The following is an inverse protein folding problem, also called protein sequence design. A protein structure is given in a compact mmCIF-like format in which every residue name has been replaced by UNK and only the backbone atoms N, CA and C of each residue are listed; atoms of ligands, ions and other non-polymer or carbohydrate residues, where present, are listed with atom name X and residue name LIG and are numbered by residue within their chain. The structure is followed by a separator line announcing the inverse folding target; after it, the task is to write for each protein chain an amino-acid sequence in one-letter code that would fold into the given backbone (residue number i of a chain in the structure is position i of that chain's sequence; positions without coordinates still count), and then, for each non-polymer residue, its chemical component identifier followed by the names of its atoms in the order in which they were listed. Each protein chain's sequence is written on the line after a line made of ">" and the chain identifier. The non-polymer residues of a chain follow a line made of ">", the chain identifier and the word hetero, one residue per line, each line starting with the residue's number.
data_IF_134020902699
#
_entry.id   IF_134020902699
#
_cell.length_a   1.000
_cell.length_b   1.000
_cell.length_c   1.000
_cell.angle_alpha   90.00
_cell.angle_beta   90.00
_cell.angle_gamma   90.00
#
_symmetry.space_group_name_H-M   'P 1'
#
loop_
_entity.id
_entity.type
_entity.pdbx_description
1 polymer ?
#
# COMPACT_ATOMS: atom_id res chain seq x y z
N UNK A 1 -28.46 44.59 -13.85
CA UNK A 1 -27.82 44.32 -12.29
C UNK A 1 -28.35 42.49 -12.19
N UNK A 2 -27.31 42.18 -12.78
CA UNK A 2 -26.26 41.17 -11.87
C UNK A 2 -27.41 39.85 -11.60
N UNK A 3 -26.84 38.41 -12.07
CA UNK A 3 -26.69 37.36 -11.25
C UNK A 3 -25.59 36.51 -12.12
N UNK A 4 -24.46 37.55 -12.13
CA UNK A 4 -23.02 36.23 -12.19
C UNK A 4 -23.24 35.69 -10.20
N UNK A 5 -23.59 34.57 -10.11
CA UNK A 5 -23.19 33.82 -9.01
C UNK A 5 -23.47 32.46 -9.23
N UNK A 6 -22.19 32.03 -9.30
CA UNK A 6 -21.48 30.91 -8.69
C UNK A 6 -22.31 29.65 -9.49
N UNK A 7 -21.66 28.77 -11.08
CA UNK A 7 -21.86 27.46 -11.49
C UNK A 7 -19.69 27.25 -11.10
N UNK A 8 -20.03 27.64 -10.23
CA UNK A 8 -18.47 27.06 -9.31
C UNK A 8 -18.64 25.91 -8.41
N UNK A 9 -20.04 25.24 -8.27
CA UNK A 9 -19.90 24.09 -7.91
C UNK A 9 -20.31 22.52 -8.85
N UNK A 10 -20.02 22.49 -9.63
CA UNK A 10 -20.04 21.74 -10.56
C UNK A 10 -18.25 21.26 -11.07
N UNK A 11 -17.44 21.50 -10.70
CA UNK A 11 -16.27 20.89 -11.08
C UNK A 11 -15.79 19.82 -9.67
N UNK A 12 -16.95 19.28 -8.93
CA UNK A 12 -16.20 18.26 -7.80
C UNK A 12 -15.03 17.15 -9.37
N UNK A 13 -13.96 17.46 -9.07
CA UNK A 13 -13.91 16.45 -9.88
C UNK A 13 -13.65 14.91 -9.05
N UNK A 14 -14.14 14.32 -9.97
CA UNK A 14 -14.55 12.65 -9.83
C UNK A 14 -13.40 12.36 -9.34
N UNK A 15 -12.30 12.83 -8.21
CA UNK A 15 -11.50 11.58 -7.08
C UNK A 15 -12.36 11.08 -6.32
N UNK A 16 -13.58 10.51 -6.84
CA UNK A 16 -13.26 9.04 -6.41
C UNK A 16 -12.42 7.92 -7.33
N UNK A 17 -10.96 8.30 -6.80
CA UNK A 17 -10.28 7.43 -7.21
C UNK A 17 -9.63 6.39 -6.71
N UNK A 18 -10.29 5.60 -7.14
CA UNK A 18 -9.35 3.71 -7.37
C UNK A 18 -10.67 2.67 -6.96
N UNK A 19 -10.94 2.65 -8.43
CA UNK A 19 -11.18 0.89 -8.86
C UNK A 19 -10.16 0.49 -8.65
N UNK A 20 -9.67 -0.36 -7.43
CA UNK A 20 -8.87 -1.24 -7.72
C UNK A 20 -9.72 -2.69 -6.49
N UNK A 21 -10.95 -2.89 -7.19
CA UNK A 21 -11.43 -3.80 -7.06
C UNK A 21 -10.35 -5.10 -6.70
N UNK A 22 -9.57 -5.56 -6.51
CA UNK A 22 -8.59 -6.78 -5.90
C UNK A 22 -9.10 -6.47 -4.85
N UNK A 23 -9.43 -7.94 -5.00
CA UNK A 23 -10.04 -8.79 -3.78
C UNK A 23 -9.42 -9.16 -2.14
N UNK A 24 -9.08 -7.89 -1.81
CA UNK A 24 -8.39 -8.13 -0.82
C UNK A 24 -9.36 -8.71 0.60
N UNK A 25 -8.97 -9.81 0.75
CA UNK A 25 -9.72 -10.01 2.44
C UNK A 25 -9.18 -9.23 3.67
N UNK A 26 -10.10 -8.40 3.89
CA UNK A 26 -10.06 -7.29 4.93
C UNK A 26 -8.46 -7.12 5.41
N UNK A 27 -8.46 -5.90 5.14
CA UNK A 27 -7.25 -4.97 5.70
C UNK A 27 -7.28 -4.45 7.01
N UNK A 28 -6.96 -5.28 7.94
CA UNK A 28 -7.07 -5.02 9.31
C UNK A 28 -6.76 -3.66 10.18
N UNK A 29 -5.59 -2.80 8.67
CA UNK A 29 -4.93 -1.88 9.08
C UNK A 29 -4.18 -1.41 7.99
N UNK A 30 -3.38 0.34 8.15
CA UNK A 30 -3.22 0.58 6.93
C UNK A 30 -2.11 0.01 5.99
N UNK A 31 -1.36 -0.35 7.51
CA UNK A 31 0.32 -1.06 7.19
C UNK A 31 0.31 -2.51 5.97
N UNK A 32 -0.78 -3.16 6.92
CA UNK A 32 -1.22 -4.31 6.25
C UNK A 32 -1.51 -4.12 4.45
N UNK A 33 -2.65 -3.16 4.48
CA UNK A 33 -2.85 -2.32 3.40
C UNK A 33 -1.58 -2.11 2.11
N UNK A 34 -0.47 -1.41 2.89
CA UNK A 34 0.50 -1.09 2.24
C UNK A 34 1.75 -2.04 1.73
N UNK A 35 1.27 -3.17 2.20
CA UNK A 35 2.57 -4.46 2.59
C UNK A 35 1.64 -5.37 1.21
N UNK A 36 0.70 -5.46 1.55
CA UNK A 36 -0.10 -5.77 0.23
C UNK A 36 -0.26 -5.38 -1.54
N UNK A 37 -0.66 -4.42 -1.10
CA UNK A 37 -0.24 -2.84 -1.89
C UNK A 37 0.85 -3.21 -2.35
N UNK A 38 2.21 -2.81 -2.11
CA UNK A 38 3.50 -2.92 -2.22
C UNK A 38 3.89 -4.09 -2.81
N UNK A 39 3.82 -5.16 -2.28
CA UNK A 39 3.83 -6.79 -2.34
C UNK A 39 3.69 -7.20 -3.53
N UNK A 40 2.24 -7.10 -3.81
CA UNK A 40 1.61 -7.33 -5.12
C UNK A 40 2.65 -6.12 -6.54
N UNK A 41 2.83 -5.09 -6.16
CA UNK A 41 3.82 -4.44 -7.13
C UNK A 41 5.32 -5.17 -7.02
N UNK A 42 6.04 -5.02 -5.91
CA UNK A 42 7.51 -5.44 -5.77
C UNK A 42 7.13 -6.77 -6.57
N UNK A 43 6.47 -7.82 -6.23
CA UNK A 43 6.24 -9.53 -7.24
C UNK A 43 5.75 -9.14 -8.47
N UNK A 44 5.09 -8.65 -8.81
CA UNK A 44 4.93 -8.49 -10.29
C UNK A 44 5.98 -7.92 -10.84
N UNK A 45 6.72 -6.56 -10.59
CA UNK A 45 8.27 -5.89 -11.51
C UNK A 45 9.21 -7.44 -11.11
N UNK A 46 9.14 -8.21 -10.45
CA UNK A 46 10.05 -9.41 -10.63
C UNK A 46 8.97 -10.91 -11.81
N UNK A 47 7.52 -10.52 -12.20
CA UNK A 47 7.29 -11.27 -13.22
C UNK A 47 6.73 -12.69 -12.53
N UNK A 48 6.19 -12.28 -11.29
CA UNK A 48 5.64 -13.14 -10.25
C UNK A 48 4.25 -12.40 -9.39
N UNK A 49 3.23 -13.09 -8.72
CA UNK A 49 2.54 -12.34 -7.67
C UNK A 49 2.67 -12.04 -6.50
N UNK A 50 2.02 -11.24 -5.57
CA UNK A 50 1.73 -11.14 -4.20
C UNK A 50 1.40 -12.91 -3.90
N UNK A 51 2.09 -13.38 -2.85
CA UNK A 51 1.63 -15.15 -2.05
C UNK A 51 0.98 -14.62 -0.61
N UNK A 52 1.98 -13.99 0.08
CA UNK A 52 2.20 -14.03 1.61
C UNK A 52 2.75 -12.96 1.97
N UNK A 53 2.98 -12.21 3.05
CA UNK A 53 3.80 -11.83 3.83
C UNK A 53 4.42 -12.51 5.26
N UNK A 54 5.32 -13.15 5.05
CA UNK A 54 5.89 -13.62 6.29
C UNK A 54 6.51 -12.37 7.97
N UNK A 55 5.74 -12.45 8.78
CA UNK A 55 6.76 -11.70 9.63
C UNK A 55 7.31 -12.27 10.34
N UNK A 56 7.78 -13.21 10.25
CA UNK A 56 9.17 -14.01 11.00
C UNK A 56 10.64 -13.32 9.68
N UNK A 57 10.59 -13.18 8.86
CA UNK A 57 11.35 -13.06 8.18
C UNK A 57 11.10 -11.28 7.42
N UNK A 58 10.17 -10.38 8.17
CA UNK A 58 9.79 -9.04 7.71
C UNK A 58 9.74 -8.90 5.94
N UNK A 59 9.04 -9.70 5.61
CA UNK A 59 9.12 -9.86 4.05
C UNK A 59 8.06 -10.46 3.74
N UNK A 60 7.73 -9.65 2.36
CA UNK A 60 6.83 -10.39 1.07
C UNK A 60 7.31 -11.73 0.86
N UNK A 61 6.51 -12.58 0.70
CA UNK A 61 6.30 -14.06 -0.19
C UNK A 61 5.79 -13.69 -1.53
N UNK A 62 6.63 -14.05 -3.08
CA UNK A 62 6.20 -14.32 -4.15
C UNK A 62 5.43 -15.43 -3.82
N UNK A 63 4.56 -16.15 -4.95
CA UNK A 63 3.94 -17.09 -5.44
C UNK A 63 5.05 -18.09 -6.47
N UNK A 64 6.34 -17.43 -6.51
CA UNK A 64 7.58 -18.22 -7.04
C UNK A 64 8.96 -18.77 -6.29
N UNK A 65 7.93 -17.73 -4.58
CA UNK A 65 9.10 -17.68 -3.52
C UNK A 65 10.45 -17.18 -3.16
N UNK A 66 10.27 -16.62 -3.84
CA UNK A 66 11.00 -14.88 -4.36
C UNK A 66 10.42 -13.96 -2.71
N UNK A 67 11.81 -13.81 -1.83
CA UNK A 67 11.39 -12.77 -0.73
C UNK A 67 11.57 -11.70 -0.98
N UNK A 68 10.67 -10.47 -0.75
CA UNK A 68 11.20 -9.09 -0.95
C UNK A 68 11.30 -8.84 0.57
N UNK A 69 12.25 -8.23 0.85
CA UNK A 69 12.42 -6.75 2.60
C UNK A 69 11.55 -6.01 2.36
N UNK A 70 10.98 -6.06 3.78
CA UNK A 70 9.91 -4.55 3.85
C UNK A 70 11.03 -3.60 4.47
N UNK A 71 10.77 -1.96 3.56
CA UNK A 71 12.11 -0.95 3.65
C UNK A 71 12.49 -0.97 5.40
N UNK A 72 13.55 -0.79 5.14
CA UNK A 72 14.15 -0.26 6.85
C UNK A 72 13.25 0.38 7.64
N UNK A 73 13.74 0.05 8.85
CA UNK A 73 12.96 1.02 9.77
C UNK A 73 11.14 0.34 10.43
N UNK A 74 10.87 -0.34 9.43
CA UNK A 74 9.29 -0.61 9.42
C UNK A 74 9.39 -1.91 10.41
N UNK A 75 10.25 -2.41 10.41
CA UNK A 75 10.66 -3.63 11.24
C UNK A 75 11.96 -4.07 12.84
N UNK A 76 11.54 -4.04 13.71
CA UNK A 76 12.31 -4.40 14.43
C UNK A 76 12.86 -6.11 14.72
N UNK A 77 13.32 -6.75 15.23
CA UNK A 77 13.53 -7.88 15.48
C UNK A 77 12.91 -8.88 14.67
N UNK A 78 12.86 -8.83 13.28
CA UNK A 78 11.71 -9.44 12.65
C UNK A 78 10.36 -9.78 12.63
N UNK A 79 9.76 -8.34 13.04
CA UNK A 79 8.58 -8.22 13.43
C UNK A 79 8.08 -6.69 13.00
N UNK A 80 7.20 -6.78 12.49
CA UNK A 80 6.43 -5.03 11.81
C UNK A 80 6.51 -4.76 13.28
N UNK A 81 7.05 -3.19 13.37
CA UNK A 81 7.06 -2.11 14.26
C UNK A 81 5.41 -1.92 14.54
N UNK A 82 5.14 -1.09 15.51
CA UNK A 82 4.07 -0.23 15.90
C UNK A 82 3.20 0.25 14.63
N UNK A 83 2.54 0.00 13.73
CA UNK A 83 1.69 0.16 12.35
C UNK A 83 1.44 1.93 12.97
N UNK A 84 0.46 1.92 14.01
CA UNK A 84 0.10 3.67 14.46
C UNK A 84 1.44 4.52 14.93
N UNK A 85 3.11 4.21 14.36
CA UNK A 85 3.78 5.01 14.26
C UNK A 85 3.59 5.61 12.59
N UNK A 86 3.68 7.12 12.70
CA UNK A 86 3.89 7.73 11.21
C UNK A 86 4.93 7.32 10.39
N UNK A 87 6.58 7.06 11.50
CA UNK A 87 7.51 6.80 10.63
C UNK A 87 7.28 4.95 10.19
N UNK A 88 6.33 4.11 10.43
CA UNK A 88 6.58 2.88 9.48
C UNK A 88 5.11 3.35 8.64
N UNK A 89 4.24 3.82 8.56
CA UNK A 89 3.54 4.20 7.66
C UNK A 89 4.10 4.75 6.32
N UNK A 90 4.69 5.47 6.83
CA UNK A 90 5.20 6.44 5.70
C UNK A 90 6.60 5.79 4.60
N UNK A 91 7.44 5.04 5.74
CA UNK A 91 8.40 4.05 4.79
C UNK A 91 7.29 2.95 4.11
N UNK A 92 6.00 2.47 4.68
CA UNK A 92 5.50 1.41 3.78
C UNK A 92 4.83 2.15 2.58
N UNK A 93 4.43 3.00 2.83
CA UNK A 93 3.65 3.82 1.66
C UNK A 93 4.82 4.25 0.61
N UNK A 94 5.81 5.03 0.77
CA UNK A 94 6.67 5.09 -0.15
C UNK A 94 7.53 3.76 -0.68
N UNK A 95 8.36 2.88 -0.23
CA UNK A 95 8.63 1.67 -0.38
C UNK A 95 7.28 0.76 -1.45
N UNK A 96 6.29 0.98 -0.97
CA UNK A 96 5.31 0.53 -2.22
C UNK A 96 5.09 0.82 -3.72
N UNK A 97 5.06 2.65 -3.20
CA UNK A 97 5.31 3.39 -4.29
C UNK A 97 6.19 3.40 -4.98
N UNK A 98 7.86 2.69 -4.82
CA UNK A 98 9.13 3.13 -5.45
C UNK A 98 9.16 1.85 -6.28
N UNK A 99 8.78 1.15 -7.29
CA UNK A 99 8.81 0.02 -8.22
C UNK A 99 9.72 0.18 -9.25
#
# INVERSE_FOLDING_TARGET
>A
MQVVVFAVVLILPSFLSGESFLTITKISNECEGAIVEGGDLKCTAKESHYSDYDPGKCAVVCEDGTEVKLPYGVCSNNQLKDCNSEEVKRELKEWALNV
#
